data_IF_173468100517
#
_entry.id   IF_173468100517
#
_cell.length_a   1.000
_cell.length_b   1.000
_cell.length_c   1.000
_cell.angle_alpha   90.00
_cell.angle_beta   90.00
_cell.angle_gamma   90.00
#
_symmetry.space_group_name_H-M   'P 1'
#
loop_
_entity.id
_entity.type
_entity.pdbx_description
1 polymer ?
#
# COMPACT_ATOMS: atom_id res chain seq x y z
N UNK A 1 21.86 -9.42 7.87
CA UNK A 1 20.68 -9.87 7.43
C UNK A 1 21.21 -10.09 5.34
N UNK A 2 21.81 -11.20 4.68
CA UNK A 2 21.70 -11.08 2.99
C UNK A 2 21.26 -12.21 2.78
N UNK A 3 20.64 -12.11 0.82
CA UNK A 3 20.36 -13.29 0.59
C UNK A 3 21.15 -14.47 1.00
N UNK A 4 22.35 -14.19 0.82
CA UNK A 4 22.96 -15.77 1.56
C UNK A 4 22.74 -16.10 3.03
N UNK A 5 22.42 -15.64 4.05
CA UNK A 5 22.23 -15.46 5.24
C UNK A 5 20.89 -16.26 5.29
N UNK A 6 20.28 -15.95 4.51
CA UNK A 6 18.52 -16.70 4.55
C UNK A 6 18.71 -18.07 3.59
N UNK A 7 19.90 -18.58 2.66
CA UNK A 7 19.88 -19.23 1.96
C UNK A 7 20.73 -20.55 3.16
N UNK A 8 21.53 -20.50 3.79
CA UNK A 8 22.05 -20.65 4.76
C UNK A 8 21.64 -21.50 5.91
N UNK A 9 20.12 -20.39 6.47
CA UNK A 9 19.33 -20.73 7.40
C UNK A 9 18.25 -21.85 6.60
N UNK A 10 17.91 -21.86 5.45
CA UNK A 10 17.51 -22.75 4.90
C UNK A 10 17.81 -23.76 4.46
N UNK A 11 19.12 -24.05 4.24
CA UNK A 11 19.98 -25.48 4.11
C UNK A 11 20.06 -26.36 5.71
N UNK A 12 20.26 -25.17 6.31
CA UNK A 12 20.52 -25.62 7.47
C UNK A 12 19.39 -26.50 8.13
N UNK A 13 17.83 -26.00 7.78
CA UNK A 13 16.82 -26.13 8.35
C UNK A 13 16.14 -28.09 7.37
N UNK A 14 16.70 -27.45 6.29
CA UNK A 14 16.77 -28.91 5.40
C UNK A 14 17.61 -30.14 5.92
N UNK A 15 19.16 -29.62 5.76
CA UNK A 15 19.57 -30.73 6.86
C UNK A 15 19.46 -30.99 7.88
N UNK A 16 18.54 -30.64 9.00
CA UNK A 16 18.38 -31.15 9.74
C UNK A 16 16.48 -31.45 9.92
N UNK A 17 16.15 -31.80 8.97
CA UNK A 17 15.26 -32.50 8.72
C UNK A 17 14.06 -31.85 8.91
N UNK A 18 14.06 -30.11 9.72
CA UNK A 18 13.24 -28.65 10.16
C UNK A 18 11.86 -28.42 9.57
N UNK A 19 12.69 -28.60 8.01
CA UNK A 19 11.67 -27.91 7.05
C UNK A 19 9.81 -27.32 7.55
N UNK A 20 9.73 -28.68 8.39
CA UNK A 20 7.90 -28.01 8.88
C UNK A 20 7.74 -27.70 9.78
N UNK A 21 8.58 -26.84 10.37
CA UNK A 21 8.69 -26.25 11.25
C UNK A 21 8.51 -24.81 11.57
N UNK A 22 8.78 -24.19 9.98
CA UNK A 22 8.26 -22.62 9.79
C UNK A 22 7.45 -22.75 8.48
N UNK A 23 6.33 -22.36 9.35
CA UNK A 23 5.16 -21.23 8.14
C UNK A 23 5.56 -19.61 7.59
N UNK A 24 6.39 -18.75 7.91
CA UNK A 24 6.67 -17.83 7.42
C UNK A 24 8.47 -17.55 7.85
N UNK A 25 8.72 -16.56 6.59
CA UNK A 25 9.76 -15.95 6.26
C UNK A 25 9.32 -14.54 6.44
N UNK A 26 9.55 -13.43 7.58
CA UNK A 26 9.87 -12.61 7.81
C UNK A 26 10.46 -11.70 6.60
N UNK A 27 10.44 -10.37 6.19
CA UNK A 27 11.58 -9.66 5.56
C UNK A 27 10.69 -8.22 5.82
N UNK A 28 11.90 -7.10 5.66
CA UNK A 28 12.22 -5.77 6.04
C UNK A 28 12.60 -4.74 4.88
N UNK A 29 11.57 -4.85 4.03
CA UNK A 29 12.35 -4.00 2.42
C UNK A 29 11.91 -2.95 2.70
N UNK A 30 12.90 -1.66 3.69
CA UNK A 30 13.13 -0.64 3.54
C UNK A 30 13.81 -0.18 2.27
N UNK A 31 12.77 0.81 1.40
CA UNK A 31 13.20 1.35 0.05
C UNK A 31 12.57 2.69 -0.19
N UNK A 32 12.99 3.65 -0.41
CA UNK A 32 13.08 4.85 -0.80
C UNK A 32 11.45 5.19 -1.37
N UNK A 33 11.34 4.77 -2.46
CA UNK A 33 9.95 3.81 -3.08
C UNK A 33 9.39 2.49 -2.65
N UNK A 34 8.14 2.62 -2.32
CA UNK A 34 7.62 1.18 -1.91
C UNK A 34 6.93 0.35 -2.86
N UNK A 35 7.70 0.73 -4.04
CA UNK A 35 6.93 -0.02 -5.44
C UNK A 35 7.98 -0.83 -5.61
N UNK A 36 9.22 -0.55 -5.44
CA UNK A 36 10.53 -1.20 -6.29
C UNK A 36 11.08 -2.88 -5.58
N UNK A 37 10.55 -3.15 -4.32
CA UNK A 37 10.72 -4.36 -3.43
C UNK A 37 10.55 -5.71 -4.38
N UNK A 38 8.90 -5.63 -4.69
CA UNK A 38 8.38 -6.94 -5.88
C UNK A 38 9.32 -7.46 -6.78
N UNK A 39 10.28 -7.16 -7.30
CA UNK A 39 10.91 -8.08 -8.06
C UNK A 39 12.16 -9.10 -7.20
N UNK A 40 12.56 -8.14 -5.82
CA UNK A 40 13.39 -9.59 -4.74
C UNK A 40 12.12 -10.26 -4.24
N UNK A 41 10.80 -9.35 -4.50
CA UNK A 41 10.08 -10.68 -3.18
C UNK A 41 9.31 -11.87 -4.16
N UNK A 42 8.99 -11.62 -5.17
CA UNK A 42 9.34 -12.95 -6.36
C UNK A 42 10.37 -14.04 -6.30
N UNK A 43 11.17 -13.10 -6.68
CA UNK A 43 12.49 -14.34 -6.59
C UNK A 43 12.87 -14.77 -5.16
N UNK A 44 12.63 -13.73 -4.00
CA UNK A 44 12.15 -14.65 -2.79
C UNK A 44 11.30 -15.94 -2.62
N UNK A 45 10.03 -15.47 -3.04
CA UNK A 45 8.57 -16.19 -2.79
C UNK A 45 9.51 -17.92 -3.60
N UNK A 46 10.11 -17.91 -5.04
CA UNK A 46 10.40 -18.75 -5.90
C UNK A 46 11.62 -19.55 -5.06
N UNK A 47 12.47 -18.86 -4.39
CA UNK A 47 13.65 -19.54 -3.80
C UNK A 47 13.17 -20.57 -2.54
N UNK A 48 11.72 -20.16 -1.88
CA UNK A 48 11.17 -20.53 -0.61
C UNK A 48 10.53 -21.58 -0.85
N UNK A 49 9.44 -21.36 -1.98
CA UNK A 49 8.87 -22.79 -2.68
C UNK A 49 10.07 -24.05 -3.23
N UNK A 50 11.05 -23.42 -3.45
CA UNK A 50 12.13 -24.93 -3.97
C UNK A 50 12.25 -25.59 -2.85
N UNK A 51 12.25 -24.87 -1.67
CA UNK A 51 12.80 -25.72 -0.31
C UNK A 51 11.47 -26.42 0.15
N UNK A 52 10.67 -25.55 0.37
CA UNK A 52 9.01 -25.94 0.54
C UNK A 52 7.91 -25.21 -0.02
N UNK A 53 6.95 -26.17 -0.18
CA UNK A 53 5.44 -25.39 -0.95
C UNK A 53 4.61 -24.91 0.17
N UNK A 54 5.16 -25.20 1.64
CA UNK A 54 4.36 -24.60 2.95
C UNK A 54 4.86 -23.13 2.92
N UNK A 55 5.93 -22.50 3.02
CA UNK A 55 6.65 -21.33 2.99
C UNK A 55 6.03 -20.44 2.43
N UNK A 56 5.65 -19.12 3.29
CA UNK A 56 4.87 -17.99 2.98
C UNK A 56 6.02 -16.88 3.18
N UNK A 57 5.74 -15.92 2.47
CA UNK A 57 6.66 -14.60 2.87
C UNK A 57 5.48 -13.76 3.52
N UNK A 58 6.15 -13.45 4.45
CA UNK A 58 5.47 -11.94 5.34
C UNK A 58 6.56 -10.78 5.34
N UNK A 59 5.67 -9.59 5.11
CA UNK A 59 6.32 -8.61 5.29
C UNK A 59 6.32 -8.14 6.83
N UNK A 60 7.62 -8.72 7.72
CA UNK A 60 7.24 -8.24 8.94
C UNK A 60 7.24 -6.95 9.85
N UNK A 61 8.36 -6.24 9.30
CA UNK A 61 8.14 -4.48 9.56
C UNK A 61 8.90 -3.72 8.02
N UNK A 62 8.15 -2.45 8.57
CA UNK A 62 8.87 -1.54 7.03
C UNK A 62 7.44 -0.31 7.40
N UNK A 63 8.27 0.79 7.00
CA UNK A 63 7.11 2.70 7.44
C UNK A 63 8.37 3.44 6.82
N UNK A 64 7.76 4.57 6.63
CA UNK A 64 8.13 5.75 6.62
C UNK A 64 8.96 6.39 8.02
N UNK A 65 10.00 7.40 7.63
CA UNK A 65 9.93 8.58 8.68
C UNK A 65 8.67 9.41 8.26
N UNK A 66 8.52 10.55 9.55
CA UNK A 66 7.37 11.91 8.67
C UNK A 66 8.32 13.28 9.05
N UNK A 67 9.69 13.19 9.11
CA UNK A 67 10.90 14.21 9.16
C UNK A 67 12.23 13.42 9.00
N UNK A 68 12.96 14.46 8.29
CA UNK A 68 14.20 14.19 7.72
C UNK A 68 14.59 13.48 9.42
N UNK A 69 14.93 12.23 9.20
CA UNK A 69 16.37 11.13 9.78
C UNK A 69 17.50 11.78 9.63
N UNK A 70 18.74 11.26 10.34
CA UNK A 70 20.15 11.20 10.00
C UNK A 70 20.58 9.52 10.69
N UNK A 71 19.58 8.60 10.48
CA UNK A 71 20.10 7.99 11.05
C UNK A 71 18.54 6.70 11.25
N UNK A 72 19.45 4.89 11.25
CA UNK A 72 18.12 4.02 10.92
C UNK A 72 18.22 3.98 8.92
N UNK A 73 16.35 3.20 9.32
CA UNK A 73 16.08 2.38 7.82
C UNK A 73 15.44 4.32 7.24
N UNK A 74 15.70 4.50 5.64
CA UNK A 74 15.22 5.37 5.09
C UNK A 74 15.76 7.02 5.55
N UNK A 75 16.83 7.06 5.94
CA UNK A 75 17.66 8.40 6.51
C UNK A 75 17.74 8.72 5.79
N UNK A 76 17.89 10.24 5.78
CA UNK A 76 18.80 11.06 5.03
C UNK A 76 17.92 11.62 3.46
N UNK A 77 15.96 11.15 3.30
CA UNK A 77 15.70 11.84 2.80
C UNK A 77 14.62 12.73 3.69
N UNK A 78 14.45 14.11 3.07
CA UNK A 78 13.43 14.94 3.70
C UNK A 78 12.14 14.49 3.48
N UNK A 79 11.57 13.49 4.49
CA UNK A 79 10.38 12.84 4.60
C UNK A 79 9.35 13.80 5.43
N UNK A 80 8.08 14.01 5.29
CA UNK A 80 7.10 14.80 5.83
C UNK A 80 5.92 13.75 5.93
N UNK A 81 4.85 14.59 6.61
CA UNK A 81 3.86 13.31 7.46
C UNK A 81 2.97 13.25 6.49
N UNK A 82 3.13 13.92 4.96
CA UNK A 82 2.23 13.39 3.89
C UNK A 82 2.88 12.20 3.09
N UNK A 83 4.51 12.56 2.71
CA UNK A 83 5.10 11.64 2.06
C UNK A 83 5.39 10.11 3.03
N UNK A 84 4.95 10.26 3.94
CA UNK A 84 4.91 8.93 5.34
C UNK A 84 3.82 8.50 4.52
N UNK A 85 2.19 8.83 4.74
CA UNK A 85 1.28 8.61 4.29
C UNK A 85 1.10 7.91 3.37
N UNK A 86 1.52 8.50 1.78
CA UNK A 86 1.44 8.11 0.72
C UNK A 86 2.43 6.81 0.42
N UNK A 87 3.53 6.67 1.08
CA UNK A 87 4.71 5.47 1.34
C UNK A 87 4.04 4.56 1.93
N UNK A 88 3.18 4.51 2.94
CA UNK A 88 2.25 3.64 4.05
C UNK A 88 1.53 2.73 2.62
N UNK A 89 0.52 3.57 2.68
CA UNK A 89 -0.74 3.41 1.76
C UNK A 89 -0.02 2.96 0.08
N UNK A 90 0.97 3.23 -0.56
CA UNK A 90 1.27 2.35 -1.82
C UNK A 90 1.91 1.28 -1.38
N UNK A 91 2.72 0.99 0.11
CA UNK A 91 3.29 -0.01 0.33
C UNK A 91 2.18 -1.01 0.73
N UNK A 92 0.85 -0.57 1.64
CA UNK A 92 -0.23 -1.54 2.00
C UNK A 92 -0.76 -1.96 0.56
N UNK A 93 -1.11 -1.43 -0.57
CA UNK A 93 -1.96 -1.59 -1.43
C UNK A 93 -1.18 -2.54 -2.33
N UNK A 94 -0.12 -2.57 -2.35
CA UNK A 94 1.21 -3.39 -3.42
C UNK A 94 1.34 -4.64 -2.45
N UNK A 95 1.19 -4.94 -1.20
CA UNK A 95 1.19 -5.93 -0.85
C UNK A 95 0.13 -6.38 -0.46
N UNK A 96 -0.98 -5.84 -0.27
CA UNK A 96 -2.38 -6.17 -0.67
C UNK A 96 -2.74 -7.27 -1.81
N UNK A 97 -2.66 -6.00 -2.83
CA UNK A 97 -2.81 -6.94 -4.28
C UNK A 97 -1.80 -7.92 -4.20
N UNK A 98 -1.13 -8.36 -3.89
CA UNK A 98 -0.09 -9.53 -4.24
C UNK A 98 -0.18 -10.78 -3.05
N UNK A 99 -1.51 -10.61 -2.10
CA UNK A 99 -1.47 -11.77 -1.33
C UNK A 99 -0.20 -11.58 -0.04
N UNK A 100 0.42 -10.60 0.16
CA UNK A 100 1.66 -10.77 1.22
C UNK A 100 1.09 -10.34 2.45
N UNK A 101 0.90 -10.82 3.43
CA UNK A 101 0.82 -10.42 5.09
C UNK A 101 1.73 -9.44 5.54
N UNK A 102 1.06 -8.24 5.75
CA UNK A 102 2.33 -7.19 5.96
C UNK A 102 1.97 -6.02 7.21
N UNK A 103 3.11 -5.88 7.71
CA UNK A 103 2.88 -5.05 9.06
C UNK A 103 3.53 -3.41 9.02
N UNK A 104 2.63 -2.80 8.99
CA UNK A 104 3.20 -1.01 9.51
C UNK A 104 3.42 -1.08 10.52
N UNK A 105 5.03 -0.56 10.67
CA UNK A 105 6.21 -0.03 11.16
C UNK A 105 6.19 1.84 11.33
N UNK A 106 5.18 1.91 12.35
CA UNK A 106 4.76 1.86 13.66
C UNK A 106 3.60 2.80 14.43
N UNK A 107 2.77 1.70 15.53
CA UNK A 107 1.68 2.62 15.66
C UNK A 107 2.17 4.21 16.36
N UNK A 108 3.04 4.12 17.25
CA UNK A 108 3.37 5.61 17.76
C UNK A 108 5.08 5.70 17.34
N UNK A 109 5.64 7.04 17.53
CA UNK A 109 6.84 7.20 17.61
C UNK A 109 7.79 6.35 18.84
N UNK A 110 9.03 6.48 18.52
CA UNK A 110 9.54 5.37 19.37
C UNK A 110 11.25 6.19 19.90
N UNK A 111 11.02 6.18 21.10
CA UNK A 111 12.07 6.99 21.70
C UNK A 111 13.64 6.17 21.75
N UNK A 112 14.40 6.56 20.93
CA UNK A 112 15.62 5.84 21.43
C UNK A 112 16.44 6.79 21.71
N UNK A 113 17.19 6.17 22.49
CA UNK A 113 18.61 6.70 23.28
C UNK A 113 19.09 8.08 22.64
N UNK A 114 19.37 7.72 21.68
CA UNK A 114 19.73 9.16 20.57
C UNK A 114 18.75 10.14 19.70
N UNK A 115 17.46 9.63 19.28
CA UNK A 115 17.29 10.43 18.94
C UNK A 115 15.36 9.81 18.97
N UNK A 116 14.26 10.59 18.97
CA UNK A 116 13.02 10.44 18.80
C UNK A 116 12.81 9.92 17.29
N UNK A 117 12.65 8.44 16.81
CA UNK A 117 12.03 7.98 15.63
C UNK A 117 10.48 8.30 15.03
N UNK A 118 10.33 8.87 13.83
CA UNK A 118 9.24 9.42 13.50
C UNK A 118 8.57 8.78 12.81
N UNK A 119 8.39 7.14 12.92
CA UNK A 119 8.08 6.07 11.78
C UNK A 119 6.56 6.33 13.03
N UNK A 120 6.06 6.31 13.61
CA UNK A 120 5.06 6.15 14.45
C UNK A 120 3.77 6.94 13.43
N UNK A 121 2.41 6.34 13.24
CA UNK A 121 1.41 7.67 12.80
C UNK A 121 1.00 8.08 14.32
N UNK A 122 1.19 7.65 15.26
CA UNK A 122 0.64 9.03 16.05
C UNK A 122 2.27 9.33 16.37
N UNK A 123 1.98 10.52 17.13
CA UNK A 123 3.08 11.84 17.27
C UNK A 123 3.20 11.72 18.71
N UNK A 124 4.59 11.46 19.48
CA UNK A 124 4.84 11.59 20.59
C UNK A 124 5.78 12.47 20.82
N UNK A 125 6.21 13.02 22.55
CA UNK A 125 7.11 13.92 22.56
C UNK A 125 8.06 12.96 22.82
N UNK A 126 9.22 13.79 23.53
CA UNK A 126 10.10 13.03 24.54
C UNK A 126 10.24 12.45 26.00
N UNK A 127 8.86 13.12 26.58
CA UNK A 127 8.04 12.23 27.36
C UNK A 127 7.39 11.10 27.68
N UNK A 128 7.35 11.11 26.07
CA UNK A 128 6.38 9.72 25.92
C UNK A 128 4.48 10.51 26.45
N UNK A 129 4.78 11.38 25.55
CA UNK A 129 2.85 11.62 25.45
C UNK A 129 2.83 12.01 24.29
N UNK A 130 1.00 11.22 24.05
CA UNK A 130 0.62 11.46 23.01
C UNK A 130 0.35 13.43 23.08
N UNK A 131 0.46 13.39 21.21
CA UNK A 131 0.31 14.52 20.84
C UNK A 131 -0.48 14.50 19.87
N UNK A 132 -0.41 13.88 18.84
CA UNK A 132 -1.77 13.65 17.86
C UNK A 132 -1.39 12.60 17.14
N UNK A 133 -2.73 12.39 15.91
CA UNK A 133 -2.97 10.84 15.22
C UNK A 133 -2.12 11.38 13.95
N UNK A 134 -0.84 11.26 12.83
CA UNK A 134 -0.57 11.92 11.63
C UNK A 134 -1.33 11.53 10.60
N UNK A 135 -1.15 11.63 9.80
CA UNK A 135 -2.42 11.37 8.43
C UNK A 135 -1.89 10.67 8.52
N UNK A 136 -0.86 9.57 8.03
CA UNK A 136 -0.63 8.28 7.79
C UNK A 136 -1.68 7.31 8.70
N UNK A 137 -1.92 7.73 10.09
CA UNK A 137 -3.21 7.05 11.16
C UNK A 137 -4.49 6.89 10.30
N UNK A 138 -4.73 7.84 9.46
CA UNK A 138 -5.93 7.71 8.93
C UNK A 138 -6.07 7.13 7.95
N UNK A 139 -4.80 7.09 7.12
CA UNK A 139 -4.90 6.35 5.94
C UNK A 139 -4.47 4.94 5.87
N UNK A 140 -4.08 4.46 6.96
CA UNK A 140 -3.59 2.88 7.42
C UNK A 140 -5.46 2.98 7.55
N UNK A 141 -5.83 3.44 8.48
CA UNK A 141 -7.22 3.17 9.09
C UNK A 141 -8.35 2.82 7.65
N UNK A 142 -8.36 3.90 7.02
CA UNK A 142 -9.19 3.25 5.89
C UNK A 142 -8.90 2.12 5.08
N UNK A 143 -7.78 2.16 4.80
CA UNK A 143 -7.21 0.79 4.12
C UNK A 143 -7.54 -0.27 5.23
N UNK A 144 -7.11 -0.65 5.89
CA UNK A 144 -7.90 -1.38 7.25
C UNK A 144 -9.13 -1.97 7.16
N UNK A 145 -9.94 -0.57 7.26
CA UNK A 145 -11.25 -0.97 7.69
C UNK A 145 -12.28 -1.15 5.90
N UNK A 146 -11.36 -0.88 4.64
CA UNK A 146 -12.06 -1.24 3.62
C UNK A 146 -11.71 -2.46 3.06
N UNK A 147 -10.09 -2.58 3.23
CA UNK A 147 -9.85 -4.38 2.86
C UNK A 147 -9.72 -5.56 3.63
N UNK A 148 -10.93 -5.74 4.23
CA UNK A 148 -11.48 -6.79 5.14
C UNK A 148 -11.37 -7.87 4.28
N UNK A 149 -11.45 -9.10 5.11
CA UNK A 149 -11.63 -10.33 4.30
C UNK A 149 -12.55 -10.72 3.40
N UNK A 150 -13.39 -9.69 3.13
CA UNK A 150 -14.43 -9.83 2.29
C UNK A 150 -13.69 -9.51 0.86
N UNK A 151 -12.23 -8.72 0.95
CA UNK A 151 -11.86 -8.24 -0.45
C UNK A 151 -10.85 -9.17 -1.06
N UNK A 152 -11.30 -9.62 -2.14
CA UNK A 152 -9.85 -10.12 -2.66
C UNK A 152 -9.27 -9.77 -3.74
N UNK A 153 -7.73 -10.11 -3.48
CA UNK A 153 -6.83 -9.41 -4.56
C UNK A 153 -6.99 -10.26 -5.84
N UNK A 154 -7.21 -9.53 -7.28
CA UNK A 154 -7.60 -10.26 -8.71
C UNK A 154 -5.83 -9.70 -9.23
N UNK A 155 -5.05 -8.95 -8.41
CA UNK A 155 -3.92 -8.58 -8.71
C UNK A 155 -3.83 -7.47 -9.66
N UNK A 156 -2.59 -7.31 -10.29
CA UNK A 156 -2.35 -5.80 -11.32
C UNK A 156 -2.83 -5.77 -12.29
N UNK A 157 -3.74 -4.82 -12.43
CA UNK A 157 -4.81 -4.85 -13.87
C UNK A 157 -3.70 -3.63 -15.16
N UNK A 158 -4.09 -4.31 -16.17
CA UNK A 158 -3.88 -3.95 -17.38
C UNK A 158 -4.18 -2.49 -17.26
N UNK A 159 -3.72 -1.60 -17.55
CA UNK A 159 -4.24 0.33 -17.59
C UNK A 159 -3.34 0.49 -19.18
N UNK A 160 -4.39 0.98 -20.37
CA UNK A 160 -4.25 1.91 -21.25
C UNK A 160 -4.14 3.38 -20.85
N UNK A 161 -3.49 4.17 -21.06
CA UNK A 161 -2.98 5.35 -20.78
C UNK A 161 -2.08 5.93 -22.38
N UNK A 162 -2.61 7.26 -22.14
CA UNK A 162 -2.12 8.43 -23.11
C UNK A 162 -1.13 9.15 -21.74
N UNK A 163 -1.13 9.05 -20.81
CA UNK A 163 -0.58 10.31 -19.70
C UNK A 163 0.95 10.21 -19.79
N UNK A 164 1.84 10.67 -18.94
CA UNK A 164 3.12 10.99 -19.54
C UNK A 164 4.09 9.72 -18.30
N UNK A 165 3.17 9.59 -17.13
CA UNK A 165 3.43 8.55 -16.36
C UNK A 165 2.42 7.31 -16.11
N UNK A 166 2.88 6.12 -16.69
CA UNK A 166 1.90 4.81 -16.10
C UNK A 166 1.88 4.88 -14.60
N UNK A 167 0.45 4.64 -14.43
CA UNK A 167 0.04 4.33 -13.20
C UNK A 167 -0.05 2.73 -13.05
N UNK A 168 0.18 2.55 -11.67
CA UNK A 168 -0.40 1.38 -11.14
C UNK A 168 -1.77 1.05 -10.90
N UNK A 169 -2.51 -0.38 -10.98
CA UNK A 169 -3.44 -0.21 -11.02
C UNK A 169 -3.83 -1.50 -10.34
N UNK A 170 -4.17 -1.61 -9.17
CA UNK A 170 -4.43 -2.75 -8.09
C UNK A 170 -5.59 -3.46 -8.20
N UNK A 171 -5.92 -4.65 -8.78
CA UNK A 171 -7.21 -4.90 -8.78
C UNK A 171 -7.74 -5.50 -7.81
N UNK A 172 -8.80 -5.74 -7.13
CA UNK A 172 -9.43 -6.07 -5.99
C UNK A 172 -11.01 -6.52 -6.24
N UNK A 173 -11.68 -7.23 -6.00
CA UNK A 173 -13.17 -7.70 -5.47
C UNK A 173 -13.92 -7.65 -4.69
N UNK A 174 -14.90 -6.71 -4.20
CA UNK A 174 -15.79 -7.27 -2.75
C UNK A 174 -17.11 -7.35 -3.09
N UNK A 175 -17.55 -8.30 -2.89
CA UNK A 175 -18.87 -8.90 -2.90
C UNK A 175 -19.50 -8.82 -4.38
N UNK A 176 -18.64 -9.44 -5.22
CA UNK A 176 -19.15 -9.57 -7.02
C UNK A 176 -18.87 -8.09 -7.42
N UNK A 177 -17.83 -6.78 -6.74
CA UNK A 177 -17.80 -6.20 -7.16
C UNK A 177 -16.15 -5.98 -7.52
N UNK A 178 -16.17 -5.02 -8.49
CA UNK A 178 -14.87 -4.57 -8.61
C UNK A 178 -14.25 -3.64 -7.62
N UNK A 179 -13.30 -3.54 -7.10
CA UNK A 179 -12.38 -2.45 -6.40
C UNK A 179 -10.86 -2.06 -7.90
N UNK A 180 -10.90 -0.46 -7.74
CA UNK A 180 -9.40 -0.30 -8.12
C UNK A 180 -8.78 0.32 -7.42
N UNK A 181 -7.10 0.25 -6.55
CA UNK A 181 -6.09 1.20 -6.41
C UNK A 181 -5.39 1.43 -7.84
N UNK A 182 -5.74 3.01 -7.78
CA UNK A 182 -4.49 3.73 -8.88
C UNK A 182 -3.60 4.67 -7.90
N UNK A 183 -2.23 4.48 -8.55
CA UNK A 183 -1.28 5.72 -7.94
C UNK A 183 0.22 6.15 -9.12
N UNK A 184 0.47 6.90 -9.24
CA UNK A 184 1.64 7.08 -9.72
C UNK A 184 2.76 6.18 -8.95
N UNK A 185 3.03 5.26 -9.25
CA UNK A 185 4.47 4.19 -8.40
C UNK A 185 5.91 4.39 -9.13
N UNK A 186 6.50 5.02 -10.02
CA UNK A 186 7.52 5.32 -10.56
C UNK A 186 8.27 5.71 -9.79
N UNK A 187 8.18 6.61 -8.78
CA UNK A 187 9.26 7.72 -7.98
C UNK A 187 8.68 7.24 -6.50
N UNK A 188 9.76 7.53 -5.68
CA UNK A 188 9.95 7.83 -4.46
C UNK A 188 8.35 9.34 -3.80
N UNK A 189 7.91 8.83 -3.01
CA UNK A 189 6.73 9.75 -3.09
C UNK A 189 7.12 11.22 -2.52
N UNK A 190 6.42 12.08 -2.96
CA UNK A 190 6.80 13.63 -2.62
C UNK A 190 5.54 13.81 -1.86
N UNK A 191 6.37 15.09 -1.42
CA UNK A 191 5.42 16.13 -0.02
C UNK A 191 4.11 17.05 -1.03
N UNK A 192 4.63 16.90 -2.02
CA UNK A 192 3.21 17.78 -2.74
C UNK A 192 1.74 17.10 -2.81
N UNK A 193 0.84 17.98 -2.51
CA UNK A 193 -0.56 17.55 -2.88
C UNK A 193 -0.95 18.40 -4.07
N UNK A 194 -0.56 17.78 -4.91
CA UNK A 194 -0.64 18.09 -6.56
C UNK A 194 -1.45 16.75 -7.34
N UNK A 195 -1.88 16.67 -8.08
CA UNK A 195 -2.79 15.90 -8.88
C UNK A 195 -2.75 15.93 -10.31
N UNK A 196 -2.73 15.03 -11.44
CA UNK A 196 -2.68 15.35 -12.69
C UNK A 196 -4.29 15.09 -13.24
N UNK A 197 -4.79 15.42 -14.09
CA UNK A 197 -6.18 14.72 -15.00
C UNK A 197 -5.21 13.92 -15.62
N UNK A 198 -5.52 12.32 -15.56
CA UNK A 198 -5.78 11.82 -16.50
C UNK A 198 -6.71 10.46 -17.18
N UNK A 199 -6.31 10.26 -18.37
CA UNK A 199 -7.25 9.51 -19.27
C UNK A 199 -6.89 7.61 -19.16
N UNK A 200 -7.51 6.98 -19.01
CA UNK A 200 -7.49 5.76 -18.37
C UNK A 200 -8.17 4.73 -18.79
N UNK A 201 -7.69 3.83 -19.56
CA UNK A 201 -9.12 2.05 -19.14
C UNK A 201 -8.17 1.09 -18.61
N UNK A 202 -8.51 0.47 -17.82
CA UNK A 202 -8.85 -0.06 -16.68
C UNK A 202 -9.30 -1.58 -17.13
N UNK A 203 -8.37 -2.30 -17.63
CA UNK A 203 -9.15 -3.35 -18.16
C UNK A 203 -9.53 -4.89 -17.16
N UNK A 204 -10.31 -5.67 -17.20
CA UNK A 204 -11.25 -6.14 -16.39
C UNK A 204 -11.72 -5.98 -14.96
N UNK A 205 -11.67 -4.61 -15.07
CA UNK A 205 -12.90 -4.13 -13.96
C UNK A 205 -13.80 -3.18 -14.73
N UNK A 206 -14.94 -3.31 -14.33
CA UNK A 206 -16.35 -2.81 -15.15
C UNK A 206 -17.16 -2.33 -14.12
N UNK A 207 -17.21 -1.01 -13.74
CA UNK A 207 -18.00 -0.47 -12.68
C UNK A 207 -19.32 -0.21 -12.80
N UNK A 208 -20.53 -0.15 -12.15
CA UNK A 208 -21.66 0.15 -12.65
C UNK A 208 -22.23 1.74 -11.53
N UNK A 209 -21.59 2.21 -10.45
CA UNK A 209 -21.84 3.49 -10.46
C UNK A 209 -20.62 3.83 -9.30
N UNK A 210 -19.45 4.22 -9.94
CA UNK A 210 -18.49 3.88 -9.15
C UNK A 210 -18.62 5.37 -8.41
N UNK A 211 -17.26 5.74 -7.42
CA UNK A 211 -17.24 6.52 -6.65
C UNK A 211 -15.81 6.63 -6.11
N UNK A 212 -15.07 7.73 -6.48
CA UNK A 212 -13.55 8.33 -6.27
C UNK A 212 -13.17 8.35 -4.78
N UNK A 213 -12.38 7.57 -4.35
CA UNK A 213 -12.32 7.42 -2.58
C UNK A 213 -10.73 8.21 -2.40
N UNK A 214 -10.37 9.21 -2.11
CA UNK A 214 -9.13 9.83 -1.59
C UNK A 214 -8.87 9.50 0.06
N UNK A 215 -7.13 7.81 -0.73
CA UNK A 215 -7.40 7.40 0.42
C UNK A 215 -6.87 7.85 2.30
N UNK A 216 -6.28 8.95 1.75
CA UNK A 216 -5.27 9.65 2.80
C UNK A 216 -6.36 10.34 4.27
N UNK A 217 -7.30 11.10 3.53
CA UNK A 217 -8.44 11.56 3.56
C UNK A 217 -9.52 11.24 4.06
N UNK A 218 -10.19 9.89 2.80
CA UNK A 218 -11.47 9.11 3.30
C UNK A 218 -12.51 9.97 2.36
N UNK A 219 -11.81 10.97 1.82
CA UNK A 219 -12.94 11.54 1.77
C UNK A 219 -13.64 11.11 -0.36
N UNK A 220 -14.86 10.85 -0.31
CA UNK A 220 -15.64 9.94 -1.37
C UNK A 220 -16.11 10.98 -2.18
N UNK A 221 -15.94 11.08 -3.34
CA UNK A 221 -16.14 12.03 -4.79
C UNK A 221 -16.82 11.21 -5.80
N UNK A 222 -18.07 12.08 -6.19
CA UNK A 222 -18.81 11.55 -7.66
C UNK A 222 -17.84 12.09 -8.73
N UNK A 223 -17.58 10.92 -9.53
CA UNK A 223 -17.62 10.93 -11.29
C UNK A 223 -18.31 11.81 -11.95
N UNK A 224 -17.41 12.98 -12.69
CA UNK A 224 -18.53 13.44 -13.10
C UNK A 224 -19.45 12.70 -14.06
N UNK A 225 -20.81 13.18 -14.97
CA UNK A 225 -21.26 12.90 -15.72
C UNK A 225 -20.76 13.21 -17.21
N UNK A 226 -20.17 11.84 -17.91
CA UNK A 226 -19.88 11.45 -18.62
C UNK A 226 -18.06 11.34 -18.62
N UNK A 227 -17.50 11.49 -17.76
CA UNK A 227 -16.13 11.21 -17.55
C UNK A 227 -15.64 9.89 -16.96
N UNK A 228 -16.68 8.91 -17.60
CA UNK A 228 -16.50 7.40 -17.36
C UNK A 228 -17.85 6.56 -17.87
N UNK A 229 -17.07 5.49 -18.48
CA UNK A 229 -18.56 4.32 -18.78
C UNK A 229 -17.61 2.91 -19.08
N UNK A 230 -18.20 2.02 -18.89
CA UNK A 230 -18.03 0.70 -18.60
C UNK A 230 -18.29 -0.31 -19.86
N UNK A 231 -17.23 -0.95 -20.18
CA UNK A 231 -18.07 -1.52 -22.51
C UNK A 231 -17.22 -2.53 -21.95
N UNK A 232 -17.32 -3.87 -22.12
CA UNK A 232 -16.79 -4.56 -22.57
C UNK A 232 -16.02 -5.07 -21.49
N UNK A 233 -16.49 -4.98 -20.30
CA UNK A 233 -15.94 -5.86 -18.78
C UNK A 233 -14.42 -4.96 -18.54
N UNK A 234 -14.60 -3.52 -19.47
CA UNK A 234 -13.21 -2.54 -19.13
C UNK A 234 -14.32 -1.43 -18.75
N UNK A 235 -13.72 -0.42 -17.69
CA UNK A 235 -13.56 0.99 -17.62
C UNK A 235 -12.90 2.37 -18.06
N UNK A 236 -13.15 2.81 -19.10
CA UNK A 236 -13.05 4.24 -19.35
C UNK A 236 -13.22 5.41 -18.36
N UNK A 237 -12.27 6.20 -18.24
CA UNK A 237 -11.94 7.24 -17.03
C UNK A 237 -11.18 8.54 -17.79
N UNK A 238 -12.02 9.68 -18.03
CA UNK A 238 -12.15 10.69 -18.24
C UNK A 238 -11.04 11.73 -17.33
N UNK A 239 -10.44 12.24 -17.59
CA UNK A 239 -9.52 13.36 -16.17
C UNK A 239 -9.69 13.00 -15.18
N UNK A 240 -9.58 11.90 -14.98
CA UNK A 240 -9.67 11.21 -13.64
C UNK A 240 -7.95 11.96 -13.14
N UNK A 241 -8.46 12.54 -11.48
CA UNK A 241 -6.86 12.91 -10.68
C UNK A 241 -6.39 11.72 -10.10
N UNK A 242 -5.41 11.78 -10.83
CA UNK A 242 -4.21 11.05 -10.68
C UNK A 242 -2.82 11.60 -9.36
N UNK A 243 -2.29 10.76 -8.89
CA UNK A 243 -1.18 11.42 -8.00
C UNK A 243 -0.43 10.40 -7.55
N UNK A 244 0.85 11.05 -6.97
CA UNK A 244 1.55 9.85 -6.54
C UNK A 244 1.36 9.23 -5.18
N UNK A 245 0.13 9.27 -4.90
CA UNK A 245 -0.70 8.00 -3.67
C UNK A 245 -2.21 7.51 -4.13
N UNK A 246 -2.11 6.31 -3.79
CA UNK A 246 -3.31 5.55 -4.03
C UNK A 246 -4.61 6.29 -4.23
N UNK A 247 -5.59 6.59 -4.60
CA UNK A 247 -6.95 6.58 -5.04
C UNK A 247 -7.30 5.38 -5.49
N UNK A 248 -8.73 5.29 -4.50
CA UNK A 248 -9.62 4.33 -4.86
C UNK A 248 -11.00 4.61 -5.61
N UNK A 249 -11.42 3.13 -6.76
CA UNK A 249 -12.31 3.47 -7.16
C UNK A 249 -12.84 2.24 -6.79
N UNK A 250 -14.52 2.25 -6.16
CA UNK A 250 -15.39 1.39 -5.67
C UNK A 250 -16.92 1.69 -6.36
N UNK A 251 -17.32 0.48 -6.12
CA UNK A 251 -19.00 0.65 -6.36
C UNK A 251 -19.24 1.61 -5.32
N UNK A 252 -20.34 2.87 -5.24
CA UNK A 252 -21.08 3.35 -4.47
C UNK A 252 -21.34 2.42 -3.04
N UNK A 253 -22.18 1.53 -3.51
CA UNK A 253 -22.53 0.64 -2.37
C UNK A 253 -21.71 -0.20 -1.33
N UNK A 254 -20.68 -0.26 -2.08
CA UNK A 254 -19.27 -0.88 -1.19
C UNK A 254 -18.71 0.22 0.19
N UNK A 255 -18.80 1.85 -0.49
CA UNK A 255 -17.85 2.16 0.20
C UNK A 255 -19.09 2.83 1.55
N UNK A 256 -18.88 2.43 2.52
CA UNK A 256 -19.39 3.33 3.83
C UNK A 256 -19.60 5.07 4.04
N UNK A 257 -20.37 5.77 3.35
CA UNK A 257 -20.48 7.14 3.44
C UNK A 257 -21.39 7.24 5.17
N UNK A 258 -20.53 8.40 5.89
CA UNK A 258 -21.16 9.12 6.59
C UNK A 258 -22.33 9.35 6.78
N UNK A 259 -23.21 8.85 7.30
CA UNK A 259 -24.48 9.64 7.18
C UNK A 259 -24.38 10.99 8.14
N UNK A 260 -25.32 11.96 7.55
CA UNK A 260 -25.08 13.17 8.41
C UNK A 260 -26.05 12.88 9.69
N UNK A 261 -25.40 13.32 10.98
CA UNK A 261 -26.18 13.55 11.88
C UNK A 261 -27.32 14.16 11.56
N UNK A 262 -28.56 13.00 11.82
CA UNK A 262 -29.73 13.93 11.97
C UNK A 262 -29.86 14.95 13.01
N UNK A 263 -30.30 16.46 12.32
CA UNK A 263 -30.36 17.41 13.26
C UNK A 263 -31.47 16.97 14.04
#
# INVERSE_FOLDING_TARGET
ITDKDRVDVLDALKDANSLDLVDFWAYHPYTGNPDTSYAWVEKSQKLLAAYSPKYKLYQGEVGCPSILEWTHALAHYPWTEYSQAKWNLRRMAGDRVRNIPCNVFTMIDLRYTNMQQSFGMIRSNLQLQFIYKRPTFYAVRHMMTFFDDAVKAVGLLECETVAKRKPTVAGFEKAGTPVALLWYGDRVPSDELVWEPADLTIKGAAFKAPVYVEMITGKVFELAAGSWTSEGGNTRLAQVPLWDSPVMLAERAQVPLRQEAKE
#
